data_IF_359334318210
#
_entry.id   IF_359334318210
#
_cell.length_a   1.000
_cell.length_b   1.000
_cell.length_c   1.000
_cell.angle_alpha   90.00
_cell.angle_beta   90.00
_cell.angle_gamma   90.00
#
_symmetry.space_group_name_H-M   'P 1'
#
loop_
_entity.id
_entity.type
_entity.pdbx_description
1 polymer ?
#
# COMPACT_ATOMS: atom_id res chain seq x y z
N UNK A 1 2.87 15.72 -5.17
CA UNK A 1 2.45 14.54 -4.44
C UNK A 1 2.40 14.35 -3.39
N UNK A 2 1.53 13.84 -2.27
CA UNK A 2 2.06 13.48 -1.06
C UNK A 2 2.11 11.90 -0.71
N UNK A 3 3.30 11.73 0.18
CA UNK A 3 3.93 10.56 -0.19
C UNK A 3 3.85 9.76 1.01
N UNK A 4 2.87 8.64 1.34
CA UNK A 4 2.66 8.27 3.29
C UNK A 4 3.27 6.53 2.78
N UNK A 5 4.51 6.17 3.74
CA UNK A 5 4.76 5.17 3.96
C UNK A 5 5.23 4.72 5.61
N UNK A 6 5.35 3.77 6.03
CA UNK A 6 5.89 3.54 7.49
C UNK A 6 7.69 3.64 7.29
N UNK A 7 7.81 3.73 8.39
CA UNK A 7 9.19 4.01 9.12
C UNK A 7 10.32 2.85 8.90
N UNK A 8 10.07 1.47 7.70
CA UNK A 8 11.20 1.11 7.54
C UNK A 8 12.26 1.89 7.47
N UNK A 9 13.78 0.79 7.64
CA UNK A 9 15.11 1.75 7.57
C UNK A 9 15.30 1.73 6.31
N UNK A 10 14.77 0.59 5.18
CA UNK A 10 15.15 1.20 3.71
C UNK A 10 14.44 2.34 3.59
N UNK A 11 12.97 2.90 3.68
CA UNK A 11 12.51 4.13 3.40
C UNK A 11 12.91 5.11 3.87
N UNK A 12 13.52 5.38 5.37
CA UNK A 12 14.02 5.98 5.91
C UNK A 12 15.41 6.34 5.45
N UNK A 13 16.18 5.82 4.56
CA UNK A 13 17.55 5.40 4.13
C UNK A 13 17.98 7.22 3.30
N UNK A 14 18.84 7.65 3.69
CA UNK A 14 19.34 9.04 2.63
C UNK A 14 19.13 9.07 1.17
N UNK A 15 19.15 7.97 0.84
CA UNK A 15 19.30 7.40 -0.94
C UNK A 15 18.06 7.94 -1.05
N UNK A 16 16.92 6.85 -0.39
CA UNK A 16 15.54 7.15 -0.62
C UNK A 16 15.41 8.42 -0.65
N UNK A 17 15.21 9.48 0.52
CA UNK A 17 15.51 10.58 1.10
C UNK A 17 15.35 11.62 -0.22
N UNK A 18 16.66 11.45 -0.54
CA UNK A 18 16.94 12.27 -1.80
C UNK A 18 16.08 12.05 -3.35
N UNK A 19 16.11 10.69 -3.32
CA UNK A 19 15.23 10.08 -4.99
C UNK A 19 13.81 11.21 -4.76
N UNK A 20 12.88 10.81 -3.34
CA UNK A 20 11.62 11.18 -3.43
C UNK A 20 11.63 13.09 -3.23
N UNK A 21 13.37 13.68 -2.58
CA UNK A 21 12.97 15.32 -2.94
C UNK A 21 13.79 15.46 -4.52
N UNK A 22 14.34 14.70 -5.45
CA UNK A 22 14.43 14.70 -6.77
C UNK A 22 13.30 14.67 -7.31
N UNK A 23 12.18 13.83 -6.98
CA UNK A 23 10.64 13.89 -7.42
C UNK A 23 9.64 15.03 -7.07
N UNK A 24 10.45 15.58 -6.12
CA UNK A 24 9.06 16.84 -5.16
C UNK A 24 8.38 16.23 -4.90
N UNK A 25 8.68 15.24 -4.06
CA UNK A 25 7.13 14.33 -3.31
C UNK A 25 7.66 14.95 -1.91
N UNK A 26 6.20 15.39 -0.96
CA UNK A 26 5.86 15.27 0.11
C UNK A 26 5.69 14.25 0.81
N UNK A 27 6.50 13.65 1.98
CA UNK A 27 6.62 12.24 2.09
C UNK A 27 6.17 13.28 3.78
N UNK A 28 4.85 12.55 4.06
CA UNK A 28 3.84 12.37 5.57
C UNK A 28 4.70 11.92 6.67
N UNK A 29 4.55 12.67 7.64
CA UNK A 29 5.52 12.07 8.51
C UNK A 29 4.60 10.63 9.17
N UNK A 30 4.97 9.75 9.56
CA UNK A 30 4.21 8.36 10.25
C UNK A 30 4.92 8.12 11.05
N UNK A 31 3.97 7.95 12.51
CA UNK A 31 4.50 7.00 13.64
C UNK A 31 5.29 5.90 13.73
N UNK A 32 6.42 5.55 14.66
CA UNK A 32 6.73 4.37 14.65
C UNK A 32 5.48 3.45 15.20
N UNK A 33 5.78 2.44 14.75
CA UNK A 33 4.93 1.23 15.33
C UNK A 33 3.11 1.77 14.78
N UNK A 34 2.96 2.17 14.00
CA UNK A 34 1.38 2.72 14.03
C UNK A 34 1.15 1.61 12.91
N UNK A 35 0.77 0.58 12.24
CA UNK A 35 0.39 0.06 11.33
C UNK A 35 -1.44 0.34 10.76
N UNK A 36 -1.87 0.80 12.27
CA UNK A 36 -3.45 1.32 12.32
C UNK A 36 -3.99 2.45 11.68
N UNK A 37 -2.30 3.25 11.47
CA UNK A 37 -2.52 4.87 10.71
C UNK A 37 -2.20 4.74 9.33
N UNK A 38 -1.70 3.45 8.99
CA UNK A 38 -1.38 3.14 7.51
C UNK A 38 -2.60 2.19 6.86
N UNK A 39 -2.99 3.47 5.44
CA UNK A 39 -4.19 2.89 5.19
C UNK A 39 -3.97 1.45 4.00
N UNK A 40 -3.02 1.46 3.54
CA UNK A 40 -2.48 -0.24 2.93
C UNK A 40 -2.43 -1.01 4.34
N UNK A 41 -2.23 -1.12 5.19
CA UNK A 41 -2.61 -2.03 5.98
C UNK A 41 -4.12 -2.71 6.81
N UNK A 42 -4.20 -0.97 7.57
CA UNK A 42 -5.65 -1.24 7.60
C UNK A 42 -6.55 -1.51 6.90
N UNK A 43 -6.70 -0.86 6.04
CA UNK A 43 -7.57 -0.89 5.08
C UNK A 43 -7.48 -1.68 3.74
N UNK A 44 -6.30 -1.75 2.94
CA UNK A 44 -6.05 -2.22 1.79
C UNK A 44 -6.08 -3.76 1.67
N UNK A 45 -4.69 -3.79 2.60
CA UNK A 45 -4.59 -5.56 2.44
C UNK A 45 -5.20 -6.36 3.49
N UNK A 46 -6.35 -5.79 4.22
CA UNK A 46 -7.66 -6.55 4.95
C UNK A 46 -8.75 -6.84 4.24
N UNK A 47 -9.04 -5.96 3.05
CA UNK A 47 -9.55 -6.39 1.85
C UNK A 47 -8.97 -7.56 1.21
N UNK A 48 -8.10 -7.22 0.86
CA UNK A 48 -7.54 -8.33 -0.14
C UNK A 48 -6.91 -9.39 0.70
N UNK A 49 -6.85 -9.75 2.22
CA UNK A 49 -6.68 -11.09 2.78
C UNK A 49 -7.83 -11.57 2.94
N UNK A 50 -8.82 -11.30 2.98
CA UNK A 50 -10.14 -11.50 3.02
C UNK A 50 -10.39 -12.18 1.75
N UNK A 51 -10.43 -11.63 0.61
CA UNK A 51 -10.70 -12.03 -0.40
C UNK A 51 -9.37 -13.35 -1.04
N UNK A 52 -8.56 -13.50 0.09
CA UNK A 52 -7.62 -14.54 -0.93
C UNK A 52 -7.72 -15.60 0.20
N UNK A 53 -8.22 -15.59 0.78
CA UNK A 53 -8.79 -16.70 2.49
C UNK A 53 -9.25 -18.05 1.93
N UNK A 54 -10.37 -17.90 0.60
CA UNK A 54 -10.73 -18.68 -0.08
C UNK A 54 -9.79 -19.32 -1.01
N UNK A 55 -8.37 -18.88 -1.39
CA UNK A 55 -7.95 -19.59 -2.68
C UNK A 55 -6.16 -20.16 -2.15
N UNK A 56 -5.87 -21.16 -2.82
CA UNK A 56 -4.95 -21.78 -2.87
C UNK A 56 -4.03 -21.73 -4.22
N UNK A 57 -2.58 -21.71 -3.61
CA UNK A 57 -2.24 -20.86 -5.45
C UNK A 57 -1.01 -21.95 -5.28
N UNK A 58 -0.63 -23.08 -6.83
CA UNK A 58 0.14 -23.88 -6.64
C UNK A 58 1.72 -23.23 -7.64
N UNK A 59 1.64 -22.14 -8.09
CA UNK A 59 2.87 -21.65 -8.81
C UNK A 59 2.73 -19.83 -8.53
N UNK A 60 3.97 -19.35 -8.59
CA UNK A 60 3.72 -17.51 -8.64
C UNK A 60 3.36 -17.08 -9.43
N UNK A 61 2.77 -17.71 -10.96
CA UNK A 61 2.15 -17.34 -12.14
C UNK A 61 0.71 -16.66 -11.62
N UNK A 62 -0.17 -18.02 -10.78
CA UNK A 62 -1.46 -17.80 -10.44
C UNK A 62 -1.28 -16.75 -9.24
N UNK A 63 -0.58 -16.48 -8.54
CA UNK A 63 -0.69 -15.20 -7.56
C UNK A 63 -0.67 -13.66 -8.45
N UNK A 64 0.28 -14.00 -8.98
CA UNK A 64 0.39 -12.99 -9.99
C UNK A 64 -1.00 -12.30 -10.80
N UNK A 65 -0.94 -13.78 -11.38
CA UNK A 65 -2.73 -13.48 -12.36
C UNK A 65 -3.41 -12.94 -11.02
N UNK A 66 -4.07 -13.49 -10.05
CA UNK A 66 -5.10 -13.24 -8.99
C UNK A 66 -4.79 -11.61 -8.37
N UNK A 67 -3.69 -11.47 -8.44
CA UNK A 67 -3.71 -10.46 -8.11
C UNK A 67 -3.86 -8.78 -9.35
N UNK A 68 -3.61 -9.12 -10.37
CA UNK A 68 -3.34 -8.29 -11.07
C UNK A 68 -5.50 -8.16 -11.30
N UNK A 69 -6.04 -9.43 -11.57
CA UNK A 69 -7.21 -9.30 -11.66
C UNK A 69 -8.06 -9.09 -10.53
N UNK A 70 -7.79 -9.12 -9.22
CA UNK A 70 -8.09 -8.38 -8.08
C UNK A 70 -8.21 -7.05 -7.95
N UNK A 71 -6.84 -6.63 -8.48
CA UNK A 71 -6.81 -4.80 -8.37
C UNK A 71 -7.48 -4.40 -9.44
N UNK A 72 -8.07 -5.62 -11.00
CA UNK A 72 -8.34 -4.67 -11.49
C UNK A 72 -10.08 -4.70 -11.78
N UNK A 73 -10.51 -5.82 -10.92
CA UNK A 73 -11.77 -6.06 -10.19
C UNK A 73 -12.19 -4.58 -9.38
N UNK A 74 -11.69 -3.84 -8.75
CA UNK A 74 -11.83 -2.69 -7.96
C UNK A 74 -12.36 -0.95 -8.63
N UNK A 75 -13.29 -0.43 -8.31
CA UNK A 75 -13.44 0.53 -9.27
C UNK A 75 -13.15 1.61 -8.17
N UNK A 76 -13.35 2.93 -8.89
CA UNK A 76 -12.59 4.01 -8.50
C UNK A 76 -12.68 4.24 -7.10
N UNK A 77 -14.25 4.29 -6.63
CA UNK A 77 -15.22 4.44 -5.36
C UNK A 77 -14.29 3.64 -4.62
N UNK A 78 -14.00 2.31 -5.14
CA UNK A 78 -12.49 1.90 -3.78
C UNK A 78 -11.14 2.36 -3.46
N UNK A 79 -10.62 2.62 -4.50
CA UNK A 79 -9.39 3.13 -3.99
C UNK A 79 -9.83 5.09 -3.49
N UNK A 80 -11.06 5.42 -3.57
CA UNK A 80 -11.25 6.54 -3.19
C UNK A 80 -11.65 6.45 -1.61
N UNK A 81 -12.14 5.49 -1.33
CA UNK A 81 -12.45 5.21 0.18
C UNK A 81 -11.12 4.46 0.75
N UNK A 82 -10.41 4.18 0.52
CA UNK A 82 -8.76 3.66 0.56
C UNK A 82 -8.04 5.07 0.58
N UNK A 83 -8.12 6.26 -0.32
CA UNK A 83 -7.54 7.59 -0.16
C UNK A 83 -8.27 8.40 0.96
N UNK A 84 -9.50 8.16 1.29
CA UNK A 84 -10.09 9.34 2.40
C UNK A 84 -9.85 8.60 3.95
N UNK A 85 -9.17 7.77 4.06
CA UNK A 85 -8.61 7.11 5.29
C UNK A 85 -6.98 7.66 5.56
N UNK A 86 -6.17 8.50 4.53
CA UNK A 86 -5.11 9.08 4.74
C UNK A 86 -5.45 10.29 5.69
N UNK A 87 -6.54 11.08 5.93
CA UNK A 87 -6.96 11.77 6.97
C UNK A 87 -7.54 11.57 7.83
#
# INVERSE_FOLDING_TARGET
VIFLHDNARLHVAKVVKKYLETLKWNVLPHPPYSPDIAPSDYWLFRRMQHDLASHRFTSFAEIENWLQNWIASKDESFFSRWNSKIA
#
